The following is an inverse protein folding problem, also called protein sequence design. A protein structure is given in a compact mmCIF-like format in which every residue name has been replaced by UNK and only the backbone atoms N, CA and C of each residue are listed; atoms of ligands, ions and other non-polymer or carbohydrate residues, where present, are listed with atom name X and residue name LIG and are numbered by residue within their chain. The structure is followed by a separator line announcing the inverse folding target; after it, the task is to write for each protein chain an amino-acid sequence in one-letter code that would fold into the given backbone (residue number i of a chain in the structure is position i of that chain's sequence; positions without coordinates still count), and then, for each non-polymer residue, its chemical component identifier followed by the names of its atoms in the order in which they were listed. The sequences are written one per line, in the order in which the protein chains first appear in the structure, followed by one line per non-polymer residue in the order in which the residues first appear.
data_IF_638684887440
#
_entry.id   IF_638684887440
#
_cell.length_a   1.000
_cell.length_b   1.000
_cell.length_c   1.000
_cell.angle_alpha   90.00
_cell.angle_beta   90.00
_cell.angle_gamma   90.00
#
_symmetry.space_group_name_H-M   'P 1'
#
loop_
_entity.id
_entity.type
_entity.pdbx_description
1 polymer ?
#
# COMPACT_ATOMS: atom_id res chain seq x y z
N UNK A 1 -16.81 19.83 15.34
CA UNK A 1 -16.06 18.63 15.33
C UNK A 1 -14.42 18.66 15.74
N UNK A 2 -14.21 18.47 16.80
CA UNK A 2 -12.61 18.71 17.45
C UNK A 2 -11.66 17.60 16.08
N UNK A 3 -10.54 18.60 16.27
CA UNK A 3 -9.39 17.74 15.26
C UNK A 3 -8.99 17.31 16.15
N UNK A 4 -8.33 15.76 15.44
CA UNK A 4 -7.41 15.22 16.14
C UNK A 4 -5.88 14.64 15.96
N UNK A 5 -5.13 15.81 16.46
CA UNK A 5 -3.60 15.63 15.70
C UNK A 5 -2.63 14.58 15.74
N UNK A 6 -3.41 13.54 16.73
CA UNK A 6 -2.59 12.69 17.17
C UNK A 6 -2.33 11.75 16.17
N UNK A 7 -0.65 11.37 15.96
CA UNK A 7 -0.13 10.48 15.18
C UNK A 7 -0.30 9.23 15.54
N UNK A 8 -0.10 8.16 14.91
CA UNK A 8 -0.28 6.53 15.10
C UNK A 8 1.35 6.22 14.87
N UNK A 9 1.59 5.05 15.37
CA UNK A 9 2.81 4.24 15.81
C UNK A 9 2.37 3.00 15.14
N UNK A 10 3.69 2.75 14.15
CA UNK A 10 3.81 1.20 13.21
C UNK A 10 3.02 0.60 14.09
N UNK A 11 3.55 0.17 15.51
CA UNK A 11 3.14 -1.08 16.18
C UNK A 11 1.79 -0.97 16.14
N UNK A 12 0.85 0.15 16.04
CA UNK A 12 -0.46 0.25 15.71
C UNK A 12 -0.90 -0.38 14.70
N UNK A 13 -0.20 -0.36 13.53
CA UNK A 13 -1.13 -0.58 12.13
C UNK A 13 -1.09 -2.21 12.06
N UNK A 14 -1.86 -3.27 11.15
CA UNK A 14 -2.31 -4.21 11.14
C UNK A 14 -2.17 -4.45 9.49
N UNK A 15 -1.65 -5.21 9.14
CA UNK A 15 -1.46 -5.06 7.45
C UNK A 15 -2.49 -6.84 7.41
N UNK A 16 -2.69 -6.97 6.59
CA UNK A 16 -3.89 -8.62 6.25
C UNK A 16 -4.01 -8.71 4.46
N UNK A 17 -2.99 -9.07 3.93
CA UNK A 17 -3.14 -9.73 2.33
C UNK A 17 -4.05 -10.93 2.27
N UNK A 18 -5.44 -10.05 1.86
CA UNK A 18 -5.99 -11.33 1.43
C UNK A 18 -6.58 -12.26 2.27
N UNK A 19 -6.79 -12.46 3.65
CA UNK A 19 -7.34 -12.98 4.62
C UNK A 19 -5.77 -13.85 5.77
N UNK A 20 -4.89 -13.22 4.77
CA UNK A 20 -3.96 -13.67 6.13
C UNK A 20 -2.81 -11.97 6.61
N UNK A 21 -2.59 -11.88 8.22
CA UNK A 21 -1.85 -11.37 8.88
C UNK A 21 -0.32 -11.25 8.13
N UNK A 22 0.04 -10.12 7.61
CA UNK A 22 1.65 -9.97 7.46
C UNK A 22 2.24 -9.13 8.34
N UNK A 23 2.52 -10.44 9.65
CA UNK A 23 3.81 -9.76 10.74
C UNK A 23 5.05 -9.65 10.39
N UNK A 24 5.04 -10.03 8.92
CA UNK A 24 7.02 -9.91 8.73
C UNK A 24 6.91 -8.59 7.97
N UNK A 25 6.39 -7.79 7.89
CA UNK A 25 5.80 -6.29 7.16
C UNK A 25 6.63 -5.52 7.72
N UNK A 26 7.65 -4.89 6.79
CA UNK A 26 8.72 -3.73 7.70
C UNK A 26 8.17 -2.33 7.04
N UNK A 27 7.76 -2.13 6.01
CA UNK A 27 7.35 -1.41 5.63
C UNK A 27 5.80 -1.14 4.22
N UNK A 28 5.01 -0.48 4.52
CA UNK A 28 3.86 -0.25 3.57
C UNK A 28 3.19 0.94 2.90
N UNK A 29 3.48 1.29 1.56
CA UNK A 29 2.88 2.10 0.95
C UNK A 29 1.80 2.21 -0.08
N UNK A 30 1.01 2.88 -0.27
CA UNK A 30 0.36 3.18 -1.31
C UNK A 30 -0.04 4.03 -1.40
N UNK A 31 -0.27 4.79 -2.90
CA UNK A 31 -0.33 6.08 -3.21
C UNK A 31 -1.96 5.98 -4.54
N UNK A 32 -2.83 6.87 -4.65
CA UNK A 32 -4.06 7.58 -5.37
C UNK A 32 -3.27 8.26 -6.26
N UNK A 33 -3.48 8.17 -7.34
CA UNK A 33 -3.41 9.47 -8.29
C UNK A 33 -4.33 9.68 -9.38
N UNK A 34 -3.89 10.67 -9.90
CA UNK A 34 -4.81 11.02 -11.35
C UNK A 34 -4.16 11.97 -11.84
N UNK A 35 -4.35 12.01 -13.39
CA UNK A 35 -3.62 12.60 -14.05
C UNK A 35 -4.78 14.16 -14.42
N UNK A 36 -3.90 14.97 -14.28
CA UNK A 36 -4.33 16.46 -14.48
C UNK A 36 -3.45 16.83 -15.36
N UNK A 37 -4.34 17.87 -16.21
CA UNK A 37 -3.71 18.91 -16.87
C UNK A 37 -4.22 20.32 -17.16
N UNK A 38 -3.70 21.53 -17.00
CA UNK A 38 -3.89 22.46 -16.88
C UNK A 38 -4.68 22.79 -18.11
N UNK A 39 -5.83 23.30 -18.42
CA UNK A 39 -6.03 24.28 -19.74
C UNK A 39 -6.01 25.43 -19.86
N UNK A 40 -4.98 26.42 -20.37
CA UNK A 40 -4.78 27.49 -20.69
C UNK A 40 -5.36 28.21 -21.42
N UNK A 41 -6.40 29.26 -21.80
CA UNK A 41 -6.68 30.23 -23.16
C UNK A 41 -6.15 31.33 -22.59
N UNK A 42 -6.65 32.47 -22.44
CA UNK A 42 -6.13 33.59 -22.89
C UNK A 42 -5.73 34.29 -21.55
N UNK A 43 -4.25 34.13 -21.08
CA UNK A 43 -3.67 34.95 -19.81
C UNK A 43 -3.08 34.20 -19.19
N UNK A 44 -2.35 34.21 -18.10
CA UNK A 44 -1.77 33.83 -17.51
C UNK A 44 -1.68 32.34 -16.48
N UNK A 45 -3.68 32.50 -16.00
CA UNK A 45 -3.74 31.65 -15.01
C UNK A 45 -4.76 30.60 -15.42
N UNK A 46 -4.39 29.66 -15.46
CA UNK A 46 -5.65 28.24 -16.00
C UNK A 46 -6.66 28.88 -16.08
N UNK A 47 -7.04 28.57 -17.26
CA UNK A 47 -8.90 28.36 -17.41
C UNK A 47 -9.41 27.18 -16.40
N UNK A 48 -9.29 26.30 -16.92
CA UNK A 48 -9.75 25.31 -15.91
C UNK A 48 -8.74 24.00 -15.70
N UNK A 49 -8.83 22.78 -15.24
CA UNK A 49 -8.08 21.76 -15.03
C UNK A 49 -8.96 20.35 -15.39
N UNK A 50 -8.32 20.23 -16.59
CA UNK A 50 -9.00 18.57 -17.52
C UNK A 50 -8.01 17.36 -16.40
N UNK A 51 -9.01 16.32 -16.04
CA UNK A 51 -8.70 15.21 -15.64
C UNK A 51 -8.28 14.09 -16.25
N UNK A 52 -7.77 12.83 -16.08
CA UNK A 52 -7.62 11.80 -16.96
C UNK A 52 -7.84 10.84 -15.76
N UNK A 53 -7.29 9.19 -16.14
CA UNK A 53 -7.89 8.24 -15.42
C UNK A 53 -7.21 7.90 -14.09
N UNK A 54 -6.93 7.67 -13.27
CA UNK A 54 -6.82 7.37 -12.07
C UNK A 54 -5.57 6.10 -12.07
N UNK A 55 -5.05 5.98 -11.31
CA UNK A 55 -3.51 5.31 -10.87
C UNK A 55 -3.26 4.79 -9.72
N UNK A 56 -3.20 3.69 -9.36
CA UNK A 56 -2.74 3.53 -7.67
C UNK A 56 -2.00 2.12 -8.02
N UNK A 57 -0.94 2.73 -7.27
CA UNK A 57 0.33 2.46 -7.26
C UNK A 57 0.74 1.78 -5.40
N UNK A 58 1.70 1.17 -5.15
CA UNK A 58 2.02 0.98 -3.74
C UNK A 58 3.52 -0.24 -4.01
N UNK A 59 3.96 -0.25 -2.26
CA UNK A 59 5.02 -1.14 -2.11
C UNK A 59 4.99 -1.67 -1.11
N UNK A 60 5.17 -2.92 -0.83
CA UNK A 60 5.64 -3.15 0.54
C UNK A 60 7.02 -3.88 0.94
N UNK A 61 7.40 -3.88 1.99
CA UNK A 61 9.20 -4.39 1.92
C UNK A 61 8.54 -5.27 3.10
N UNK A 62 9.04 -6.49 3.25
CA UNK A 62 8.61 -7.72 3.72
C UNK A 62 10.25 -8.31 3.76
N UNK A 63 9.74 -9.62 4.95
CA UNK A 63 11.04 -10.18 5.54
C UNK A 63 11.04 -11.12 4.68
N UNK A 64 12.33 -11.75 4.69
CA UNK A 64 12.76 -13.07 3.67
C UNK A 64 11.65 -14.17 4.39
N UNK A 65 10.37 -14.33 5.28
CA UNK A 65 10.20 -14.82 5.59
C UNK A 65 8.28 -14.61 5.21
N UNK A 66 8.49 -14.19 5.18
CA UNK A 66 6.88 -13.27 4.36
C UNK A 66 6.77 -13.81 3.29
N UNK A 67 8.28 -13.26 2.45
CA UNK A 67 8.61 -13.33 0.96
C UNK A 67 8.24 -14.93 0.94
N UNK A 68 8.83 -15.76 1.07
CA UNK A 68 9.13 -16.87 0.90
C UNK A 68 7.05 -17.87 0.97
N UNK A 69 6.71 -17.20 2.07
CA UNK A 69 5.42 -17.97 1.93
C UNK A 69 4.71 -16.48 0.51
N UNK A 70 4.84 -16.00 0.41
CA UNK A 70 3.49 -15.02 -0.60
C UNK A 70 4.49 -16.02 -1.87
N UNK A 71 5.74 -16.40 -2.04
CA UNK A 71 6.42 -17.45 -3.47
C UNK A 71 5.59 -18.20 -3.50
N UNK A 72 5.22 -19.22 -2.21
CA UNK A 72 4.30 -20.63 -2.14
C UNK A 72 3.21 -20.04 -2.16
N UNK A 73 2.20 -19.53 -1.87
CA UNK A 73 0.90 -18.95 -2.49
C UNK A 73 1.02 -18.71 -3.79
N UNK A 74 1.70 -18.04 -4.54
CA UNK A 74 1.91 -17.47 -6.04
C UNK A 74 2.38 -18.85 -6.88
N UNK A 75 2.53 -20.08 -6.00
CA UNK A 75 3.61 -21.39 -6.88
C UNK A 75 4.73 -20.85 -7.23
N UNK A 76 5.50 -19.96 -7.01
CA UNK A 76 6.79 -19.89 -7.41
C UNK A 76 7.21 -18.28 -7.59
N UNK A 77 6.01 -17.85 -7.80
CA UNK A 77 6.43 -16.04 -8.25
C UNK A 77 5.29 -15.38 -7.34
N UNK A 78 5.38 -14.43 -6.81
CA UNK A 78 4.63 -13.84 -6.20
C UNK A 78 3.96 -12.37 -7.93
N UNK A 79 4.51 -12.63 -8.71
CA UNK A 79 4.09 -12.11 -10.16
C UNK A 79 2.99 -12.87 -10.37
N UNK A 80 3.06 -14.13 -10.23
CA UNK A 80 1.22 -15.00 -10.21
C UNK A 80 0.27 -14.37 -9.49
N UNK A 81 0.61 -14.01 -8.56
CA UNK A 81 -0.99 -13.50 -7.97
C UNK A 81 -1.53 -13.00 -7.95
N UNK A 82 -3.01 -13.12 -8.07
CA UNK A 82 -4.00 -12.07 -8.69
C UNK A 82 -5.13 -12.27 -7.76
N UNK A 83 -5.68 -10.93 -7.82
CA UNK A 83 -7.23 -10.36 -6.99
C UNK A 83 -6.77 -10.46 -5.58
N UNK A 84 -6.10 -10.38 -5.76
CA UNK A 84 -5.76 -9.65 -4.14
C UNK A 84 -5.98 -8.67 -3.36
N UNK A 85 -6.57 -8.11 -2.02
CA UNK A 85 -7.01 -7.52 -1.12
C UNK A 85 -6.04 -7.32 -0.49
N UNK A 86 -5.27 -5.73 -0.07
CA UNK A 86 -4.37 -5.57 0.96
C UNK A 86 -5.23 -5.18 2.19
N UNK A 87 -6.23 -5.09 3.12
CA UNK A 87 -6.70 -4.27 4.22
C UNK A 87 -5.61 -3.83 5.29
N UNK A 88 -5.56 -2.72 5.24
CA UNK A 88 -4.63 -1.89 6.20
C UNK A 88 -5.60 -0.92 7.18
N UNK A 89 -5.26 -1.89 8.77
CA UNK A 89 -6.00 -1.02 9.95
C UNK A 89 -4.87 -0.32 11.01
N UNK A 90 -5.14 0.14 11.44
CA UNK A 90 -4.84 1.41 12.15
C UNK A 90 -6.07 2.46 13.29
N UNK A 91 -5.15 2.27 14.20
CA UNK A 91 -5.73 2.91 15.30
C UNK A 91 -5.51 2.19 16.76
N UNK A 92 -5.37 2.68 17.92
CA UNK A 92 -4.97 1.88 18.86
C UNK A 92 -6.38 1.78 19.80
N UNK A 93 -7.77 0.65 20.16
CA UNK A 93 -8.70 0.81 21.04
C UNK A 93 -8.36 0.75 22.40
N UNK A 94 -6.83 0.57 23.01
CA UNK A 94 -6.49 0.23 24.21
C UNK A 94 -6.55 1.99 24.44
N UNK A 95 -6.12 2.58 23.90
CA UNK A 95 -6.36 3.87 23.56
C UNK A 95 -7.17 5.20 23.47
N UNK A 96 -8.48 4.22 23.08
CA UNK A 96 -9.61 4.88 23.07
C UNK A 96 -9.77 5.68 21.24
N UNK A 97 -9.00 4.69 20.43
CA UNK A 97 -8.67 5.34 19.10
C UNK A 97 -9.82 4.60 18.32
N UNK A 98 -11.02 5.30 17.34
CA UNK A 98 -11.05 4.24 16.31
C UNK A 98 -10.65 3.81 15.38
N UNK A 99 -10.88 2.34 15.13
CA UNK A 99 -9.84 1.51 14.36
C UNK A 99 -10.41 2.05 12.84
N UNK A 100 -9.07 2.51 11.93
CA UNK A 100 -9.85 2.79 10.98
C UNK A 100 -9.51 2.39 9.85
N UNK A 101 -9.62 1.71 8.46
CA UNK A 101 -9.48 0.53 7.15
C UNK A 101 -9.02 0.72 6.33
N UNK A 102 -8.31 0.87 6.14
CA UNK A 102 -7.77 0.88 4.05
C UNK A 102 -7.95 -0.44 3.93
N UNK A 103 -8.51 -0.20 2.02
CA UNK A 103 -8.42 -1.32 1.66
C UNK A 103 -7.92 -1.02 0.23
N UNK A 104 -7.09 -1.61 -0.23
CA UNK A 104 -6.09 -1.54 -1.57
C UNK A 104 -6.65 -3.04 -2.37
N UNK A 105 -7.06 -2.47 -3.24
CA UNK A 105 -8.36 -3.73 -4.14
C UNK A 105 -7.90 -4.32 -5.55
N UNK A 106 -7.78 -5.42 -5.96
CA UNK A 106 -6.93 -6.03 -6.84
C UNK A 106 -5.63 -5.72 -7.18
N UNK A 107 -5.12 -5.86 -6.17
CA UNK A 107 -4.07 -6.27 -6.43
C UNK A 107 -2.81 -6.99 -6.98
N UNK A 108 -1.92 -6.82 -8.07
CA UNK A 108 -1.04 -7.28 -8.73
C UNK A 108 0.42 -6.84 -8.35
N UNK A 109 1.59 -7.25 -7.91
CA UNK A 109 2.52 -7.00 -7.60
C UNK A 109 3.19 -6.86 -9.36
N UNK A 110 4.13 -5.70 -9.64
CA UNK A 110 4.88 -5.86 -10.87
C UNK A 110 6.48 -6.17 -10.89
N UNK A 111 6.81 -6.15 -9.69
CA UNK A 111 8.58 -6.88 -9.49
C UNK A 111 8.24 -7.39 -8.42
N UNK A 112 9.53 -8.17 -8.26
CA UNK A 112 10.13 -9.14 -6.68
C UNK A 112 11.56 -9.00 -7.01
N UNK A 113 12.28 -8.30 -6.06
CA UNK A 113 13.47 -8.02 -5.93
C UNK A 113 14.09 -8.78 -4.95
N UNK A 114 15.05 -9.18 -4.89
CA UNK A 114 16.06 -9.56 -3.61
C UNK A 114 16.75 -8.57 -3.27
N UNK A 115 18.04 -8.12 -2.21
CA UNK A 115 18.90 -7.66 -2.23
C UNK A 115 19.75 -7.55 -0.84
N UNK A 116 20.46 -8.46 -1.40
CA UNK A 116 21.57 -8.67 -0.30
C UNK A 116 22.74 -8.17 -0.30
N UNK A 117 23.25 -7.98 0.79
CA UNK A 117 24.63 -7.13 0.93
C UNK A 117 25.62 -7.61 1.82
N UNK A 118 26.83 -7.22 1.80
CA UNK A 118 27.48 -8.15 2.47
C UNK A 118 27.57 -7.36 4.30
N UNK A 119 27.24 -7.78 5.30
CA UNK A 119 26.91 -7.28 6.55
C UNK A 119 25.15 -6.63 6.71
N UNK A 120 24.59 -7.60 6.46
CA UNK A 120 23.52 -7.20 6.30
C UNK A 120 22.98 -8.56 7.27
N UNK A 121 22.23 -8.51 8.41
CA UNK A 121 21.53 -9.19 8.92
C UNK A 121 20.39 -10.34 8.29
N UNK A 122 19.51 -9.68 7.54
CA UNK A 122 18.79 -9.60 7.21
C UNK A 122 18.65 -9.05 5.85
N UNK A 123 17.67 -9.84 4.77
CA UNK A 123 17.55 -9.28 3.24
C UNK A 123 16.18 -8.27 3.46
N UNK A 124 16.51 -7.32 2.67
CA UNK A 124 15.37 -6.23 2.55
C UNK A 124 14.49 -6.85 1.27
N UNK A 125 13.01 -7.27 1.22
CA UNK A 125 12.62 -7.04 -0.01
C UNK A 125 11.28 -6.16 -0.49
N UNK A 126 11.88 -5.83 -1.28
CA UNK A 126 10.77 -4.48 -1.96
C UNK A 126 9.69 -5.34 -3.14
N UNK A 127 8.29 -5.31 -2.72
CA UNK A 127 7.65 -5.47 -3.75
C UNK A 127 6.82 -4.49 -4.44
N UNK A 128 6.56 -4.14 -5.51
CA UNK A 128 5.75 -2.92 -5.67
C UNK A 128 4.65 -3.21 -6.68
N UNK A 129 3.98 -2.68 -6.55
CA UNK A 129 2.72 -3.61 -6.93
C UNK A 129 1.83 -2.13 -7.51
N UNK A 130 0.56 -2.58 -8.71
CA UNK A 130 -0.73 -1.59 -8.79
C UNK A 130 -1.93 -2.17 -8.50
N UNK A 131 -2.58 -1.41 -8.30
CA UNK A 131 -4.24 -1.84 -7.69
C UNK A 131 -5.17 -1.01 -8.72
N UNK A 132 -6.26 -1.89 -8.65
CA UNK A 132 -7.19 -0.88 -9.02
C UNK A 132 -8.54 0.03 -8.23
N UNK A 133 -8.41 -0.26 -7.05
CA UNK A 133 -9.21 0.58 -6.60
C UNK A 133 -9.31 0.81 -4.97
N UNK A 134 -8.81 1.91 -4.23
CA UNK A 134 -8.35 2.07 -2.94
C UNK A 134 -9.38 2.72 -2.35
N UNK A 135 -9.83 2.05 -1.26
CA UNK A 135 -11.18 2.14 -0.31
C UNK A 135 -10.65 2.65 0.82
N UNK A 136 -10.53 3.69 0.90
CA UNK A 136 -9.77 4.74 2.55
C UNK A 136 -11.27 4.78 3.39
N UNK A 137 -10.79 4.36 4.64
CA UNK A 137 -11.06 4.79 6.17
C UNK A 137 -13.09 3.85 5.70
N UNK A 138 -12.41 2.73 5.55
CA UNK A 138 -13.14 1.42 5.70
C UNK A 138 -13.67 1.14 6.85
N UNK A 139 -15.31 0.99 7.57
CA UNK A 139 -15.29 0.19 8.74
C UNK A 139 -16.26 -1.07 8.28
#
# INVERSE_FOLDING_TARGET
MPFNSREYEWADITAVLNGRDLTGIRSVRYTEKQEAEALHAKGRKPHSIQTGNYGYDGELGVTQSEYEALVKAGNGSVLKLRGLTLSLSYGNPASGDAMITDQCVGIVFTEAGKDWTQGDKFADIALPFMFTDLKNQVQ
#
